data_IF_817790431424
#
_entry.id   IF_817790431424
#
_cell.length_a   1.000
_cell.length_b   1.000
_cell.length_c   1.000
_cell.angle_alpha   90.00
_cell.angle_beta   90.00
_cell.angle_gamma   90.00
#
_symmetry.space_group_name_H-M   'P 1'
#
loop_
_entity.id
_entity.type
_entity.pdbx_description
1 polymer ?
#
# COMPACT_ATOMS: atom_id res chain seq x y z
N UNK A 1 0.89 -7.15 -7.02
CA UNK A 1 1.33 -6.87 -8.62
C UNK A 1 -0.30 -6.65 -9.06
N UNK A 2 -0.57 -8.03 -8.87
CA UNK A 2 -1.88 -7.88 -10.44
C UNK A 2 -3.06 -7.07 -9.81
N UNK A 3 -3.16 -7.05 -8.90
CA UNK A 3 -4.33 -5.48 -8.49
C UNK A 3 -4.30 -4.14 -8.70
N UNK A 4 -2.75 -3.95 -8.47
CA UNK A 4 -2.22 -2.42 -8.76
C UNK A 4 -2.57 -2.54 -10.87
N UNK A 5 -2.26 -3.40 -11.34
CA UNK A 5 -2.01 -3.52 -12.73
C UNK A 5 -3.80 -3.63 -12.81
N UNK A 6 -4.90 -4.13 -12.10
CA UNK A 6 -6.10 -4.11 -12.41
C UNK A 6 -6.73 -2.44 -12.29
N UNK A 7 -6.34 -1.88 -11.45
CA UNK A 7 -6.39 -0.17 -11.29
C UNK A 7 -6.01 0.33 -11.75
N UNK A 8 -4.75 0.34 -12.61
CA UNK A 8 -4.38 0.94 -14.04
C UNK A 8 -5.09 0.87 -15.11
N UNK A 9 -5.53 -0.30 -15.51
CA UNK A 9 -6.47 -1.06 -16.92
C UNK A 9 -7.57 -0.55 -16.49
N UNK A 10 -8.16 -0.29 -15.53
CA UNK A 10 -9.56 0.02 -15.25
C UNK A 10 -9.26 1.86 -15.10
N UNK A 11 -8.60 2.47 -15.17
CA UNK A 11 -8.60 3.71 -15.06
C UNK A 11 -8.26 4.11 -16.82
N UNK A 12 -7.15 3.73 -17.38
CA UNK A 12 -7.45 3.55 -18.46
C UNK A 12 -8.87 3.82 -20.15
N UNK A 13 -9.22 2.49 -19.03
CA UNK A 13 -10.97 2.17 -19.86
C UNK A 13 -11.69 3.11 -19.17
N UNK A 14 -11.52 3.48 -18.34
CA UNK A 14 -11.96 4.95 -17.86
C UNK A 14 -12.30 6.47 -19.00
N UNK A 15 -10.61 6.43 -18.62
CA UNK A 15 -10.17 7.16 -19.87
C UNK A 15 -10.41 7.36 -20.92
N UNK A 16 -10.75 6.57 -21.67
CA UNK A 16 -11.14 6.32 -23.02
C UNK A 16 -12.33 6.23 -23.19
N UNK A 17 -13.23 5.53 -22.33
CA UNK A 17 -14.91 5.96 -22.54
C UNK A 17 -15.12 7.81 -22.05
N UNK A 18 -14.79 7.93 -21.21
CA UNK A 18 -14.54 9.40 -21.22
C UNK A 18 -14.20 10.41 -22.84
N UNK A 19 -13.43 9.98 -23.24
CA UNK A 19 -13.08 10.94 -24.74
C UNK A 19 -14.46 10.81 -25.63
N UNK A 20 -15.09 9.26 -25.51
CA UNK A 20 -16.48 9.32 -26.72
C UNK A 20 -17.23 9.85 -25.83
N UNK A 21 -17.76 10.32 -24.66
CA UNK A 21 -18.79 10.86 -24.18
C UNK A 21 -18.90 12.57 -24.21
N UNK A 22 -20.00 13.25 -24.75
CA UNK A 22 -19.93 14.37 -24.89
C UNK A 22 -20.78 15.22 -23.71
N UNK A 23 -21.06 14.64 -22.36
CA UNK A 23 -21.80 14.79 -21.65
C UNK A 23 -21.25 15.15 -20.16
N UNK A 24 -22.10 15.46 -19.20
CA UNK A 24 -21.58 15.48 -17.68
C UNK A 24 -21.23 13.91 -17.13
N UNK A 25 -21.63 12.84 -17.56
CA UNK A 25 -20.71 11.31 -17.50
C UNK A 25 -19.39 11.81 -17.62
N UNK A 26 -19.15 12.54 -18.75
CA UNK A 26 -17.62 12.53 -18.97
C UNK A 26 -17.13 13.18 -17.96
N UNK A 27 -17.18 14.30 -17.07
CA UNK A 27 -16.56 14.58 -15.80
C UNK A 27 -16.62 13.57 -14.78
N UNK A 28 -17.40 12.71 -14.65
CA UNK A 28 -17.68 11.81 -13.63
C UNK A 28 -16.52 10.59 -13.75
N UNK A 29 -16.49 10.07 -15.16
CA UNK A 29 -15.88 9.06 -15.23
C UNK A 29 -14.76 8.82 -14.94
N UNK A 30 -14.32 11.01 -15.69
CA UNK A 30 -12.75 11.10 -15.24
C UNK A 30 -12.25 11.16 -13.85
N UNK A 31 -13.41 11.36 -12.91
CA UNK A 31 -13.18 10.92 -11.53
C UNK A 31 -12.90 9.99 -10.83
N UNK A 32 -13.62 9.00 -11.18
CA UNK A 32 -13.68 7.73 -11.52
C UNK A 32 -12.27 6.97 -11.84
N UNK A 33 -11.74 7.31 -12.93
CA UNK A 33 -10.39 7.03 -13.39
C UNK A 33 -9.12 7.36 -11.93
N UNK A 34 -9.29 9.08 -11.41
CA UNK A 34 -8.49 9.18 -10.88
C UNK A 34 -8.68 8.97 -9.51
N UNK A 35 -9.87 8.26 -8.93
CA UNK A 35 -9.81 7.45 -7.83
C UNK A 35 -8.99 6.07 -7.65
N UNK A 36 -9.40 4.93 -9.34
CA UNK A 36 -8.47 4.10 -9.48
C UNK A 36 -6.92 4.37 -9.60
N UNK A 37 -6.77 5.37 -10.00
CA UNK A 37 -5.25 5.58 -10.11
C UNK A 37 -4.62 5.94 -8.58
N UNK A 38 -5.76 6.50 -7.27
CA UNK A 38 -4.90 6.66 -6.33
C UNK A 38 -4.32 5.03 -5.26
N UNK A 39 -5.61 4.20 -5.32
CA UNK A 39 -6.24 3.12 -5.58
C UNK A 39 -5.05 2.05 -5.40
N UNK A 40 -4.11 2.82 -7.01
CA UNK A 40 -3.16 1.92 -7.58
C UNK A 40 -1.88 1.84 -7.02
N UNK A 41 -1.85 3.53 -6.51
CA UNK A 41 -0.65 4.14 -5.49
C UNK A 41 -0.40 3.33 -4.38
N UNK A 42 -1.84 3.05 -3.40
CA UNK A 42 -1.86 2.55 -2.43
C UNK A 42 -1.50 1.00 -2.30
N UNK A 43 -2.13 0.40 -3.81
CA UNK A 43 -1.38 -0.67 -3.77
C UNK A 43 -0.13 -1.29 -3.89
N UNK A 44 0.49 -0.21 -5.05
CA UNK A 44 1.69 -0.58 -5.02
C UNK A 44 2.75 -0.48 -4.04
N UNK A 45 2.10 0.54 -2.55
CA UNK A 45 2.88 0.90 -1.63
C UNK A 45 2.73 -0.53 -0.58
N UNK A 46 1.94 -1.05 -0.63
CA UNK A 46 1.35 -2.23 0.70
C UNK A 46 1.90 -3.34 -0.08
N UNK A 47 2.45 -3.36 -1.70
CA UNK A 47 2.65 -4.75 -2.12
C UNK A 47 4.38 -4.70 -2.27
N UNK A 48 4.91 -3.61 -2.19
CA UNK A 48 6.46 -3.12 -1.84
C UNK A 48 7.05 -3.37 -0.45
N UNK A 49 6.01 -3.15 0.28
CA UNK A 49 6.20 -2.89 1.42
C UNK A 49 6.12 -4.65 2.55
N UNK A 50 5.27 -5.83 1.75
CA UNK A 50 5.24 -7.11 2.19
C UNK A 50 6.44 -7.70 1.13
N UNK A 51 6.99 -6.87 -0.16
CA UNK A 51 7.65 -7.56 -0.78
C UNK A 51 9.01 -7.56 -0.12
N UNK A 52 9.23 -6.15 1.41
CA UNK A 52 10.31 -6.11 1.63
C UNK A 52 10.68 -6.99 3.29
N UNK A 53 9.46 -6.43 3.88
CA UNK A 53 8.94 -7.14 4.84
C UNK A 53 9.50 -9.10 4.79
N UNK A 54 8.82 -9.57 3.53
CA UNK A 54 9.29 -10.90 3.45
C UNK A 54 10.96 -11.28 3.43
N UNK A 55 11.47 -10.36 2.30
CA UNK A 55 12.99 -10.68 1.96
C UNK A 55 13.66 -10.01 3.50
N UNK A 56 13.07 -9.28 4.23
CA UNK A 56 13.92 -9.18 5.40
C UNK A 56 13.99 -10.77 6.35
N UNK A 57 12.81 -11.00 6.26
CA UNK A 57 12.46 -12.29 6.78
C UNK A 57 13.52 -13.53 6.68
N UNK A 58 13.24 -13.41 5.42
CA UNK A 58 13.83 -14.86 4.68
C UNK A 58 15.25 -15.14 4.64
N UNK A 59 16.26 -13.55 4.83
CA UNK A 59 17.53 -13.07 4.77
C UNK A 59 17.70 -13.72 6.52
N UNK A 60 16.82 -13.27 7.53
CA UNK A 60 17.94 -13.25 8.92
C UNK A 60 17.66 -15.39 9.00
N UNK A 61 16.49 -15.60 8.41
CA UNK A 61 15.89 -17.43 8.60
C UNK A 61 17.53 -17.78 7.47
N UNK A 62 17.91 -17.70 6.22
CA UNK A 62 19.34 -17.91 5.56
C UNK A 62 19.84 -17.87 6.54
N UNK A 63 20.26 -16.39 7.90
CA UNK A 63 21.86 -16.44 8.12
C UNK A 63 21.77 -17.33 9.86
N UNK A 64 20.24 -17.71 10.03
CA UNK A 64 20.25 -18.77 11.44
C UNK A 64 20.45 -20.02 10.91
N UNK A 65 19.97 -20.50 9.64
CA UNK A 65 20.59 -22.00 9.06
C UNK A 65 21.42 -22.03 8.80
N UNK A 66 22.14 -20.85 8.54
CA UNK A 66 23.78 -20.84 8.28
C UNK A 66 24.51 -21.07 9.26
N UNK A 67 24.33 -20.43 10.69
CA UNK A 67 25.45 -20.56 11.46
C UNK A 67 24.57 -21.91 12.36
N UNK A 68 23.80 -22.47 12.27
CA UNK A 68 23.25 -24.00 12.70
C UNK A 68 24.18 -24.96 11.95
N UNK A 69 24.24 -24.49 10.22
CA UNK A 69 24.80 -25.72 10.14
C UNK A 69 26.50 -25.88 10.00
N UNK A 70 26.76 -24.33 10.46
CA UNK A 70 28.12 -24.12 10.95
C UNK A 70 28.86 -24.62 12.46
N UNK A 71 27.54 -24.48 13.49
CA UNK A 71 27.97 -25.06 14.71
C UNK A 71 28.13 -26.80 14.40
N UNK A 72 26.74 -27.07 13.81
CA UNK A 72 26.78 -28.62 13.76
C UNK A 72 28.38 -29.23 13.27
N UNK A 73 28.62 -28.49 11.74
CA UNK A 73 30.18 -28.85 11.52
C UNK A 73 31.18 -28.32 12.56
N UNK A 74 31.13 -27.39 13.13
CA UNK A 74 32.26 -27.27 14.68
C UNK A 74 32.17 -28.85 15.80
N UNK A 75 30.99 -28.69 16.54
CA UNK A 75 30.21 -30.38 17.08
C UNK A 75 31.32 -31.20 16.44
N UNK A 76 31.34 -31.76 15.00
CA UNK A 76 31.43 -33.01 14.38
C UNK A 76 32.82 -32.70 14.37
N UNK A 77 33.44 -31.90 14.59
CA UNK A 77 34.99 -31.58 14.08
C UNK A 77 35.62 -31.35 15.72
N UNK A 78 35.12 -31.28 16.30
CA UNK A 78 34.90 -30.86 18.02
C UNK A 78 36.03 -29.97 17.96
N UNK A 79 35.99 -28.74 17.31
CA UNK A 79 36.54 -27.49 17.12
C UNK A 79 36.35 -26.32 16.89
N UNK A 80 36.59 -25.01 17.55
CA UNK A 80 35.68 -23.78 17.17
C UNK A 80 34.40 -23.68 17.89
N UNK A 81 34.30 -24.89 18.43
CA UNK A 81 32.54 -24.92 18.99
C UNK A 81 32.07 -23.54 20.24
N UNK A 82 33.22 -23.23 20.55
CA UNK A 82 32.16 -21.69 21.68
C UNK A 82 32.36 -20.73 20.57
N UNK A 83 32.96 -20.37 19.83
CA UNK A 83 32.59 -19.17 18.72
C UNK A 83 31.63 -19.92 17.38
N UNK A 84 31.56 -20.61 17.46
CA UNK A 84 30.14 -21.08 16.57
C UNK A 84 29.29 -21.31 17.33
N UNK A 85 28.69 -21.36 18.82
CA UNK A 85 27.79 -21.27 19.28
C UNK A 85 27.16 -19.94 19.58
N UNK A 86 28.29 -18.85 20.47
CA UNK A 86 28.17 -17.48 19.95
C UNK A 86 27.82 -17.07 18.78
N UNK A 87 27.68 -16.98 17.95
CA UNK A 87 28.02 -16.48 17.13
C UNK A 87 26.20 -16.84 16.34
N UNK A 88 25.70 -18.68 16.78
CA UNK A 88 24.41 -18.82 16.83
C UNK A 88 23.45 -17.88 17.58
N UNK A 89 23.53 -18.12 19.07
CA UNK A 89 23.20 -17.42 19.69
C UNK A 89 23.01 -15.95 19.22
N UNK A 90 23.73 -14.87 18.93
CA UNK A 90 23.17 -13.55 18.41
C UNK A 90 22.41 -13.75 17.29
N UNK A 91 22.40 -14.61 16.02
CA UNK A 91 21.17 -14.85 14.87
C UNK A 91 19.92 -15.27 15.27
N UNK A 92 19.56 -16.41 16.66
CA UNK A 92 18.65 -16.64 17.43
C UNK A 92 17.79 -15.53 17.58
N UNK A 93 18.08 -14.92 18.07
CA UNK A 93 16.93 -13.90 18.54
C UNK A 93 16.22 -12.56 17.85
N UNK A 94 17.17 -12.59 16.59
CA UNK A 94 16.97 -11.89 15.38
C UNK A 94 16.27 -12.49 14.73
N UNK A 95 16.48 -13.78 14.59
CA UNK A 95 15.50 -14.38 13.37
C UNK A 95 14.13 -14.84 13.95
N UNK A 96 13.75 -14.42 15.38
CA UNK A 96 12.59 -14.64 16.38
C UNK A 96 11.56 -13.58 15.91
N UNK A 97 12.62 -12.46 16.10
CA UNK A 97 12.38 -10.81 16.48
C UNK A 97 11.93 -10.84 14.76
N UNK A 98 11.68 -10.69 14.48
CA UNK A 98 12.16 -10.76 12.45
C UNK A 98 10.68 -11.19 11.92
N UNK A 99 10.42 -12.99 13.01
CA UNK A 99 9.84 -14.37 12.16
C UNK A 99 8.70 -13.02 13.09
N UNK A 100 8.66 -12.80 13.79
CA UNK A 100 6.78 -12.22 14.91
C UNK A 100 6.83 -10.61 14.71
N UNK A 101 7.52 -10.08 14.44
CA UNK A 101 7.01 -8.63 13.50
C UNK A 101 6.43 -8.97 11.85
N UNK A 102 7.01 -10.03 11.39
CA UNK A 102 6.70 -10.44 9.83
C UNK A 102 5.47 -11.04 9.77
N UNK A 103 4.93 -12.19 10.96
CA UNK A 103 3.54 -12.62 11.21
C UNK A 103 2.81 -11.04 11.67
N UNK A 104 3.31 -10.31 12.47
CA UNK A 104 2.14 -9.03 12.60
C UNK A 104 1.81 -7.94 11.83
N UNK A 105 2.99 -8.15 10.55
CA UNK A 105 2.86 -7.60 9.84
C UNK A 105 1.87 -8.28 8.48
N UNK A 106 2.32 -8.68 8.33
CA UNK A 106 1.15 -10.10 7.31
C UNK A 106 -0.18 -9.79 8.08
N UNK A 107 -0.45 -10.01 9.06
CA UNK A 107 -2.04 -9.89 9.48
C UNK A 107 -2.22 -7.90 9.34
N UNK A 108 -1.38 -6.78 9.41
CA UNK A 108 -2.15 -5.72 9.69
C UNK A 108 -2.23 -5.20 7.94
N UNK A 109 -1.78 -5.88 7.13
CA UNK A 109 -1.66 -5.29 5.46
C UNK A 109 -2.91 -4.56 4.65
N UNK A 110 -3.60 -6.08 5.07
CA UNK A 110 -5.19 -5.85 4.97
C UNK A 110 -5.78 -4.55 5.32
N UNK A 111 -6.13 -4.73 7.14
CA UNK A 111 -6.23 -3.41 7.92
C UNK A 111 -5.70 -2.50 7.19
N UNK A 112 -4.47 -1.84 6.96
CA UNK A 112 -3.77 -0.94 6.59
C UNK A 112 -4.52 -0.42 5.04
N UNK A 113 -4.83 -1.22 4.07
CA UNK A 113 -5.22 -1.07 3.19
C UNK A 113 -6.71 -0.43 3.13
N UNK A 114 -7.04 -1.00 3.57
CA UNK A 114 -8.68 -1.20 3.98
C UNK A 114 -8.66 0.54 4.39
N UNK A 115 -8.17 1.10 5.47
CA UNK A 115 -7.87 1.87 5.98
C UNK A 115 -7.72 3.25 4.76
N UNK A 116 -6.06 3.14 4.25
CA UNK A 116 -5.58 4.20 3.04
C UNK A 116 -6.85 4.49 2.15
N UNK A 117 -7.38 2.78 1.39
CA UNK A 117 -8.81 3.18 1.00
C UNK A 117 -10.00 3.67 1.32
N UNK A 118 -10.40 3.64 2.30
CA UNK A 118 -11.75 4.69 3.48
C UNK A 118 -10.84 6.24 3.63
N UNK A 119 -9.68 6.00 3.81
CA UNK A 119 -9.48 7.55 3.69
C UNK A 119 -9.90 8.65 2.63
N UNK A 120 -8.85 7.68 1.13
CA UNK A 120 -9.36 8.19 -0.29
C UNK A 120 -10.35 8.38 -0.40
N UNK A 121 -11.28 7.80 -0.46
CA UNK A 121 -12.93 7.74 -0.73
C UNK A 121 -13.61 9.39 0.02
N UNK A 122 -13.20 9.29 1.80
CA UNK A 122 -13.61 10.10 2.39
C UNK A 122 -13.31 11.53 1.79
N UNK A 123 -11.61 11.74 1.50
CA UNK A 123 -11.07 13.34 1.21
C UNK A 123 -11.57 13.24 -0.24
N UNK A 124 -11.94 12.88 -1.39
CA UNK A 124 -12.29 12.85 -2.25
C UNK A 124 -14.19 13.49 -2.15
N UNK A 125 -14.96 12.88 -1.40
CA UNK A 125 -16.18 12.85 -1.24
C UNK A 125 -16.38 14.71 -0.98
N UNK A 126 -15.79 14.60 0.58
CA UNK A 126 -15.04 15.92 0.81
C UNK A 126 -14.71 16.81 -0.25
N UNK A 127 -13.76 16.66 -0.97
CA UNK A 127 -13.58 17.57 -2.10
C UNK A 127 -14.65 17.97 -2.77
N UNK A 128 -15.48 17.32 -3.16
CA UNK A 128 -16.63 16.96 -4.06
C UNK A 128 -17.99 17.76 -3.19
N UNK A 129 -18.23 18.22 -2.01
CA UNK A 129 -19.10 18.70 -1.55
C UNK A 129 -18.44 20.08 -1.00
N UNK A 130 -17.71 20.19 -0.96
CA UNK A 130 -16.89 21.47 -0.96
C UNK A 130 -16.46 22.41 -2.79
N UNK A 131 -16.84 21.37 -3.98
CA UNK A 131 -17.03 22.12 -5.19
C UNK A 131 -18.71 22.14 -5.15
N UNK A 132 -19.06 21.67 -4.81
CA UNK A 132 -20.95 21.95 -5.18
C UNK A 132 -21.17 22.81 -4.15
N UNK A 133 -20.88 23.17 -3.06
CA UNK A 133 -20.94 24.40 -2.16
C UNK A 133 -20.32 25.78 -2.48
N UNK A 134 -19.68 25.84 -3.59
CA UNK A 134 -18.90 27.14 -4.07
C UNK A 134 -19.52 27.03 -4.64
N UNK A 135 -20.22 26.32 -5.68
CA UNK A 135 -20.76 26.34 -7.28
C UNK A 135 -22.53 27.06 -6.84
N UNK A 136 -22.81 26.39 -5.81
CA UNK A 136 -24.22 27.34 -5.46
C UNK A 136 -23.98 28.89 -4.62
N UNK A 137 -22.68 29.03 -4.17
CA UNK A 137 -22.20 30.46 -3.49
C UNK A 137 -22.21 30.93 -4.56
N UNK A 138 -21.63 30.94 -5.83
CA UNK A 138 -21.57 30.95 -6.92
C UNK A 138 -22.89 31.66 -7.64
N UNK A 139 -23.72 30.77 -7.79
CA UNK A 139 -25.18 30.90 -8.59
C UNK A 139 -25.75 31.94 -7.64
N UNK A 140 -25.86 31.63 -6.48
CA UNK A 140 -26.53 32.92 -5.60
C UNK A 140 -25.88 34.48 -5.63
N UNK A 141 -24.57 34.56 -5.39
CA UNK A 141 -24.16 35.65 -6.03
C UNK A 141 -24.98 36.17 -7.52
N UNK A 142 -24.92 35.46 -8.38
CA UNK A 142 -25.43 35.76 -9.59
C UNK A 142 -26.73 36.17 -9.62
N UNK A 143 -27.86 35.11 -8.62
CA UNK A 143 -29.54 35.97 -8.48
C UNK A 143 -29.31 37.05 -8.05
N UNK A 144 -28.70 37.16 -7.07
CA UNK A 144 -28.48 38.60 -6.29
C UNK A 144 -28.15 39.75 -7.03
N UNK A 145 -27.32 39.54 -8.19
CA UNK A 145 -27.08 40.63 -8.86
C UNK A 145 -28.32 40.71 -9.42
N UNK A 146 -28.92 40.11 -9.88
CA UNK A 146 -30.37 39.97 -10.76
C UNK A 146 -31.39 40.75 -10.38
N UNK A 147 -31.42 40.71 -9.06
CA UNK A 147 -32.56 41.07 -8.10
C UNK A 147 -32.21 42.55 -8.24
N UNK A 148 -31.08 42.73 -7.70
CA UNK A 148 -30.70 43.87 -7.43
C UNK A 148 -30.42 44.77 -8.42
N UNK A 149 -31.01 44.55 -9.74
CA UNK A 149 -31.12 45.18 -10.78
C UNK A 149 -32.33 45.73 -11.29
#
# INVERSE_FOLDING_TARGET
>A
KIVADVYIHTAACLHCLALEEPTVIKKYLLKVAVLFDKLRKVEGQVSSDEDLKLTEHTKALIDYENSNKALDKARLKSKDVELAEAHQQECCPKSEQLSKSAKEEVINFKPKRVAAFRKILIEMSELEIKHARNNDSLLQSCIDLFKNN
#
